data_IF_162203682252
#
_entry.id   IF_162203682252
#
_cell.length_a   1.000
_cell.length_b   1.000
_cell.length_c   1.000
_cell.angle_alpha   90.00
_cell.angle_beta   90.00
_cell.angle_gamma   90.00
#
_symmetry.space_group_name_H-M   'P 1'
#
loop_
_entity.id
_entity.type
_entity.pdbx_description
1 polymer ?
#
# COMPACT_ATOMS: atom_id res chain seq x y z
N UNK A 1 23.34 42.70 35.83
CA UNK A 1 22.76 41.81 35.25
C UNK A 1 22.10 41.96 33.99
N UNK A 2 23.42 41.44 33.09
CA UNK A 2 22.79 40.86 31.54
C UNK A 2 23.71 39.42 31.02
N UNK A 3 22.49 38.38 30.86
CA UNK A 3 22.89 37.28 30.30
C UNK A 3 21.86 36.62 29.32
N UNK A 4 23.15 36.86 28.36
CA UNK A 4 22.83 36.27 26.85
C UNK A 4 22.48 34.60 27.11
N UNK A 5 21.51 34.35 26.50
CA UNK A 5 21.77 32.49 26.30
C UNK A 5 21.99 32.84 24.74
N UNK A 6 22.77 32.18 24.18
CA UNK A 6 23.30 31.62 22.94
C UNK A 6 22.58 30.47 22.26
N UNK A 7 21.85 30.56 21.19
CA UNK A 7 22.13 29.62 19.88
C UNK A 7 21.68 28.07 20.54
N UNK A 8 20.76 27.75 19.67
CA UNK A 8 20.96 26.12 18.53
C UNK A 8 20.03 26.52 17.60
N UNK A 9 20.93 26.44 16.73
CA UNK A 9 19.82 26.52 15.08
C UNK A 9 20.23 24.95 14.74
N UNK A 10 19.22 24.00 14.30
CA UNK A 10 19.56 22.67 13.71
C UNK A 10 18.83 23.37 12.01
N UNK A 11 19.93 23.86 11.48
CA UNK A 11 19.79 23.31 9.72
C UNK A 11 19.87 21.80 9.44
N UNK A 12 18.65 21.22 9.08
CA UNK A 12 18.34 20.12 7.91
C UNK A 12 19.25 19.55 6.68
N UNK A 13 20.08 19.94 6.27
CA UNK A 13 20.12 20.01 5.04
C UNK A 13 19.95 18.40 4.40
N UNK A 14 18.48 18.66 3.40
CA UNK A 14 18.36 17.92 2.70
C UNK A 14 18.13 18.23 1.67
N UNK A 15 19.01 17.18 0.82
CA UNK A 15 19.57 17.49 -0.56
C UNK A 15 18.07 16.42 -1.24
N UNK A 16 17.71 17.12 -2.35
CA UNK A 16 16.48 16.13 -3.22
C UNK A 16 17.55 14.76 -4.10
N UNK A 17 17.51 14.14 -3.86
CA UNK A 17 17.69 13.04 -4.65
C UNK A 17 17.55 13.29 -6.37
N UNK A 18 17.94 13.02 -7.19
CA UNK A 18 17.88 13.27 -8.50
C UNK A 18 16.53 11.42 -8.56
N UNK A 19 15.73 11.98 -8.90
CA UNK A 19 15.14 11.03 -9.96
C UNK A 19 15.40 10.14 -11.16
N UNK A 20 15.51 9.32 -10.96
CA UNK A 20 15.96 7.82 -12.41
C UNK A 20 14.61 7.58 -13.02
N UNK A 21 14.51 7.72 -14.55
CA UNK A 21 13.63 7.46 -15.26
C UNK A 21 13.24 5.84 -15.17
N UNK A 22 12.17 5.63 -14.76
CA UNK A 22 11.70 4.01 -13.97
C UNK A 22 11.62 3.69 -16.24
N UNK A 23 12.28 2.63 -16.91
CA UNK A 23 12.17 1.52 -17.54
C UNK A 23 11.53 1.04 -16.77
N UNK A 24 10.15 -0.25 -18.05
CA UNK A 24 9.60 -0.70 -17.38
C UNK A 24 9.77 -2.16 -17.43
N UNK A 25 9.68 -3.08 -16.11
CA UNK A 25 9.83 -4.42 -15.81
C UNK A 25 8.62 -5.36 -17.12
N UNK A 26 9.22 -6.03 -17.83
CA UNK A 26 8.91 -7.27 -18.53
C UNK A 26 8.82 -8.26 -17.57
N UNK A 27 7.91 -8.49 -16.57
CA UNK A 27 8.21 -9.63 -15.49
C UNK A 27 6.41 -10.74 -16.51
N UNK A 28 6.91 -11.81 -16.66
CA UNK A 28 6.11 -13.17 -17.24
C UNK A 28 5.60 -13.68 -15.71
N UNK A 29 4.61 -13.65 -15.67
CA UNK A 29 4.37 -14.25 -14.20
C UNK A 29 4.39 -15.96 -14.21
N UNK A 30 5.45 -16.77 -13.75
CA UNK A 30 5.58 -17.88 -13.66
C UNK A 30 5.89 -18.03 -12.02
N UNK A 31 4.89 -18.65 -11.52
CA UNK A 31 4.85 -18.65 -9.91
C UNK A 31 5.68 -20.03 -9.13
N UNK A 32 7.17 -19.31 -9.23
CA UNK A 32 8.12 -20.28 -8.32
C UNK A 32 8.05 -19.80 -6.80
N UNK A 33 7.32 -21.15 -5.92
CA UNK A 33 7.35 -21.25 -4.81
C UNK A 33 8.38 -20.99 -3.71
N UNK A 34 8.66 -20.36 -2.46
CA UNK A 34 9.43 -20.07 -2.09
C UNK A 34 10.14 -21.33 -1.12
N UNK A 35 11.45 -21.94 -1.60
CA UNK A 35 12.24 -22.74 -0.70
C UNK A 35 11.72 -23.43 0.49
N UNK A 36 11.70 -24.60 0.37
CA UNK A 36 11.68 -25.66 1.83
C UNK A 36 12.92 -26.29 1.81
N UNK A 37 13.69 -26.32 2.92
CA UNK A 37 14.81 -26.68 3.71
C UNK A 37 15.06 -28.07 3.80
N UNK A 38 14.02 -28.71 3.98
CA UNK A 38 13.90 -30.35 3.87
C UNK A 38 14.57 -31.18 2.71
N UNK A 39 15.37 -32.17 2.67
CA UNK A 39 16.03 -32.96 1.73
C UNK A 39 14.77 -34.17 1.42
N UNK A 40 15.01 -34.35 0.14
CA UNK A 40 13.85 -35.53 -0.27
C UNK A 40 14.66 -36.74 -0.23
N UNK A 41 14.15 -37.62 0.68
CA UNK A 41 14.42 -38.98 1.08
C UNK A 41 14.34 -39.94 -0.55
N UNK A 42 15.37 -40.34 -0.89
CA UNK A 42 15.37 -41.33 -2.17
C UNK A 42 14.84 -42.99 -1.40
N UNK A 43 14.44 -43.47 -2.17
CA UNK A 43 14.09 -44.89 -1.42
C UNK A 43 15.18 -45.72 -1.69
N UNK A 44 16.29 -45.62 -2.51
CA UNK A 44 17.41 -46.45 -2.38
C UNK A 44 18.63 -46.08 -2.07
N UNK A 45 18.52 -45.78 -0.54
CA UNK A 45 19.97 -45.40 0.34
C UNK A 45 20.59 -46.76 1.60
N UNK A 46 21.52 -47.09 1.54
CA UNK A 46 21.90 -48.59 2.06
C UNK A 46 21.93 -48.03 3.58
N UNK A 47 21.36 -48.77 4.47
CA UNK A 47 20.86 -48.42 6.03
C UNK A 47 22.58 -48.39 6.29
N UNK A 48 22.80 -47.26 6.87
CA UNK A 48 23.54 -46.61 8.00
C UNK A 48 24.52 -48.09 8.87
N UNK A 49 25.55 -48.67 8.90
CA UNK A 49 25.65 -49.22 10.12
C UNK A 49 25.64 -48.99 11.70
N UNK A 50 24.96 -49.66 12.15
CA UNK A 50 24.82 -49.05 13.53
C UNK A 50 22.78 -48.87 14.37
N UNK A 51 21.95 -48.84 13.04
CA UNK A 51 20.64 -48.74 13.17
C UNK A 51 20.40 -50.44 13.86
N UNK A 52 19.96 -50.37 14.88
CA UNK A 52 19.52 -51.80 15.58
C UNK A 52 19.03 -53.07 14.83
N UNK A 53 19.40 -53.50 14.51
CA UNK A 53 19.10 -54.93 13.78
C UNK A 53 18.05 -55.90 14.50
N UNK A 54 16.82 -55.93 14.15
CA UNK A 54 15.90 -56.80 14.40
C UNK A 54 16.53 -58.27 15.05
N UNK A 55 16.59 -58.41 16.14
CA UNK A 55 16.53 -59.64 16.65
C UNK A 55 15.56 -60.61 15.82
N UNK A 56 16.32 -62.11 15.33
CA UNK A 56 15.80 -63.04 14.80
C UNK A 56 14.36 -63.45 15.33
N UNK A 57 13.78 -62.89 15.10
CA UNK A 57 11.70 -63.52 15.86
C UNK A 57 11.82 -64.57 14.87
N UNK A 58 11.52 -65.74 15.63
CA UNK A 58 10.84 -67.04 14.99
C UNK A 58 9.62 -66.58 14.39
N UNK A 59 9.46 -66.96 13.19
CA UNK A 59 8.18 -66.50 12.68
C UNK A 59 6.94 -66.87 13.77
N UNK A 60 6.32 -66.26 13.98
CA UNK A 60 4.90 -66.39 14.62
C UNK A 60 4.02 -67.66 14.56
N UNK A 61 3.83 -68.04 13.30
CA UNK A 61 3.22 -69.34 12.82
C UNK A 61 3.80 -70.82 13.59
N UNK A 62 5.11 -70.87 13.74
CA UNK A 62 5.08 -71.75 14.89
C UNK A 62 5.01 -72.20 16.11
N UNK A 63 5.40 -70.56 17.00
CA UNK A 63 4.77 -70.42 18.47
C UNK A 63 3.16 -70.68 18.53
N UNK A 64 2.23 -70.42 17.45
CA UNK A 64 1.13 -70.57 17.54
C UNK A 64 0.59 -71.76 17.56
N UNK A 65 1.17 -73.18 16.72
CA UNK A 65 1.02 -74.37 16.42
C UNK A 65 1.55 -75.21 17.25
N UNK A 66 2.24 -74.77 18.50
CA UNK A 66 2.87 -75.19 19.83
C UNK A 66 2.27 -75.15 21.08
N UNK A 67 1.56 -74.34 20.92
CA UNK A 67 0.29 -73.88 22.36
C UNK A 67 -0.71 -74.29 22.08
N UNK A 68 -1.53 -74.12 20.78
CA UNK A 68 -2.90 -74.88 20.18
C UNK A 68 -2.90 -76.72 20.64
N UNK A 69 -1.43 -77.12 20.32
CA UNK A 69 -1.60 -78.64 20.60
C UNK A 69 -1.49 -78.99 22.22
N UNK A 70 -1.39 -77.95 23.07
CA UNK A 70 -1.16 -78.28 24.39
C UNK A 70 -2.73 -77.95 25.38
N UNK A 71 -3.61 -77.19 24.09
CA UNK A 71 -4.94 -77.28 24.39
C UNK A 71 -5.92 -77.41 24.29
N UNK A 72 -5.66 -78.70 23.42
CA UNK A 72 -6.34 -80.15 23.56
C UNK A 72 -6.71 -80.79 24.62
N UNK A 73 -6.19 -81.17 24.96
CA UNK A 73 -6.23 -82.32 26.55
C UNK A 73 -6.66 -81.88 27.96
N UNK A 74 -7.49 -80.44 27.86
CA UNK A 74 -8.05 -79.70 29.03
C UNK A 74 -9.41 -78.96 28.75
N UNK A 75 -10.33 -79.95 29.59
CA UNK A 75 -12.25 -79.44 29.55
C UNK A 75 -12.03 -78.15 30.20
N UNK A 76 -13.14 -77.96 30.48
CA UNK A 76 -13.84 -76.09 30.95
C UNK A 76 -13.48 -75.84 32.18
N UNK A 77 -12.61 -74.57 32.08
CA UNK A 77 -13.12 -73.66 33.31
C UNK A 77 -12.69 -74.03 34.92
N UNK A 78 -11.66 -73.30 35.61
CA UNK A 78 -11.26 -72.94 36.20
C UNK A 78 -9.93 -72.16 36.73
N UNK A 79 -9.09 -72.08 36.00
CA UNK A 79 -7.42 -71.57 36.24
C UNK A 79 -7.26 -70.32 34.92
N UNK A 80 -7.62 -69.23 35.26
CA UNK A 80 -7.44 -68.02 34.02
C UNK A 80 -6.79 -67.10 34.74
N UNK A 81 -6.09 -67.05 36.49
CA UNK A 81 -5.90 -66.62 37.22
C UNK A 81 -4.42 -66.10 37.09
N UNK A 82 -3.44 -66.60 36.99
CA UNK A 82 -1.73 -67.10 36.66
C UNK A 82 -0.89 -67.34 35.34
N UNK A 83 -1.42 -66.26 34.28
CA UNK A 83 -1.14 -66.34 33.14
C UNK A 83 -0.13 -65.62 33.02
N UNK A 84 0.80 -65.73 32.44
CA UNK A 84 1.65 -64.36 31.99
C UNK A 84 1.47 -63.90 30.86
N UNK A 85 1.96 -62.57 30.48
CA UNK A 85 1.69 -61.45 29.75
C UNK A 85 1.20 -62.11 28.08
N UNK A 86 2.12 -62.81 28.20
CA UNK A 86 2.70 -63.62 26.80
C UNK A 86 1.82 -64.67 26.58
N UNK A 87 1.65 -65.40 27.38
CA UNK A 87 0.40 -66.37 27.47
C UNK A 87 -0.86 -66.21 27.33
N UNK A 88 -1.49 -64.91 28.20
CA UNK A 88 -2.49 -64.48 27.35
C UNK A 88 -2.63 -63.36 26.10
N UNK A 89 -1.98 -63.29 25.31
CA UNK A 89 -2.00 -62.64 23.96
C UNK A 89 -1.83 -64.11 23.04
N UNK A 90 -0.94 -64.42 23.27
CA UNK A 90 -1.24 -66.25 22.80
C UNK A 90 -2.37 -66.91 22.49
N UNK A 91 -3.06 -66.57 23.86
CA UNK A 91 -4.49 -67.27 24.38
C UNK A 91 -5.46 -66.86 23.11
N UNK A 92 -5.54 -65.65 22.87
CA UNK A 92 -6.05 -64.47 22.48
C UNK A 92 -6.26 -64.49 20.90
N UNK A 93 -4.28 -64.77 20.44
CA UNK A 93 -4.51 -64.98 19.25
C UNK A 93 -4.82 -66.10 18.66
N UNK A 94 -4.44 -67.08 19.02
CA UNK A 94 -5.43 -68.43 19.14
C UNK A 94 -6.44 -68.59 18.91
N UNK A 95 -7.51 -67.98 19.88
CA UNK A 95 -8.70 -67.38 19.52
C UNK A 95 -9.16 -66.61 18.58
N UNK A 96 -8.64 -65.77 18.02
CA UNK A 96 -8.78 -65.30 16.61
C UNK A 96 -8.84 -65.97 15.78
N UNK A 97 -7.59 -66.96 15.72
CA UNK A 97 -7.09 -67.37 14.43
C UNK A 97 -8.38 -68.40 14.64
N UNK A 98 -8.57 -69.34 15.69
CA UNK A 98 -10.31 -70.33 15.39
C UNK A 98 -11.22 -69.38 15.15
N UNK A 99 -11.52 -67.93 15.40
CA UNK A 99 -12.66 -67.12 14.85
C UNK A 99 -12.72 -66.92 13.40
N UNK A 100 -11.03 -66.70 12.68
CA UNK A 100 -11.04 -66.29 11.60
C UNK A 100 -11.48 -67.63 10.87
N UNK A 101 -10.77 -68.91 11.67
CA UNK A 101 -10.91 -70.33 10.52
C UNK A 101 -12.36 -70.58 10.27
N UNK A 102 -13.31 -70.41 11.54
CA UNK A 102 -14.82 -70.51 11.12
C UNK A 102 -15.61 -69.59 10.39
N UNK A 103 -14.80 -68.28 9.79
CA UNK A 103 -15.08 -67.57 9.05
C UNK A 103 -14.78 -67.54 7.59
N UNK A 104 -13.79 -68.61 7.81
CA UNK A 104 -13.86 -69.18 6.10
C UNK A 104 -14.72 -69.44 5.31
N UNK A 105 -15.42 -69.01 3.91
CA UNK A 105 -16.45 -69.25 3.20
C UNK A 105 -17.08 -70.38 2.61
N UNK A 106 -16.02 -71.46 2.66
CA UNK A 106 -16.37 -72.50 2.30
C UNK A 106 -16.86 -73.34 3.66
N UNK A 107 -16.45 -73.34 4.36
CA UNK A 107 -17.05 -73.50 5.95
C UNK A 107 -18.10 -73.25 6.06
N UNK A 108 -18.54 -71.79 6.40
CA UNK A 108 -19.62 -71.28 6.67
C UNK A 108 -20.45 -72.13 5.52
N UNK A 109 -19.92 -71.98 4.30
CA UNK A 109 -21.67 -72.57 2.84
C UNK A 109 -21.76 -74.17 3.74
N UNK A 110 -20.77 -75.30 3.82
CA UNK A 110 -20.88 -76.09 4.55
C UNK A 110 -21.63 -76.22 5.87
N UNK A 111 -21.68 -75.29 6.68
CA UNK A 111 -22.69 -74.91 7.96
C UNK A 111 -23.76 -74.69 7.04
N UNK A 112 -23.93 -73.77 6.52
CA UNK A 112 -25.45 -72.98 5.63
C UNK A 112 -26.30 -74.34 5.24
N UNK A 113 -25.31 -75.03 4.70
CA UNK A 113 -25.97 -76.23 4.14
C UNK A 113 -26.48 -77.46 5.06
N UNK A 114 -26.18 -77.62 6.23
CA UNK A 114 -26.08 -78.28 7.33
C UNK A 114 -27.46 -78.12 8.29
N UNK A 115 -27.81 -76.27 7.85
CA UNK A 115 -28.58 -75.73 8.47
C UNK A 115 -28.74 -74.76 9.44
N UNK A 116 -27.49 -74.58 9.70
CA UNK A 116 -26.56 -73.81 10.88
C UNK A 116 -26.55 -72.50 10.56
N UNK A 117 -28.16 -71.70 10.58
CA UNK A 117 -28.40 -70.10 10.34
C UNK A 117 -27.94 -69.01 11.72
N UNK A 118 -26.79 -68.64 11.04
CA UNK A 118 -25.90 -67.46 11.87
C UNK A 118 -24.48 -67.65 12.51
N UNK A 119 -23.75 -66.29 12.38
CA UNK A 119 -22.48 -66.62 13.16
C UNK A 119 -22.77 -65.82 14.82
N UNK A 120 -22.23 -67.14 15.65
CA UNK A 120 -22.26 -66.58 17.05
C UNK A 120 -21.93 -65.43 17.41
N UNK A 121 -21.92 -64.14 17.22
CA UNK A 121 -21.52 -63.11 18.16
C UNK A 121 -21.13 -63.61 19.39
N UNK A 122 -19.76 -63.28 20.06
CA UNK A 122 -19.30 -63.37 20.88
C UNK A 122 -20.82 -62.83 22.27
N UNK A 123 -21.10 -63.63 22.95
CA UNK A 123 -22.36 -63.17 23.45
C UNK A 123 -21.53 -63.22 25.31
N UNK A 124 -20.21 -63.22 25.25
CA UNK A 124 -19.23 -62.85 26.63
C UNK A 124 -18.90 -62.06 26.58
N UNK A 125 -19.35 -60.40 25.55
CA UNK A 125 -18.72 -59.11 26.56
C UNK A 125 -20.30 -58.87 27.13
N UNK A 126 -20.07 -58.93 28.06
CA UNK A 126 -21.19 -58.18 29.28
C UNK A 126 -21.29 -56.52 29.06
N UNK A 127 -21.88 -56.00 28.07
CA UNK A 127 -21.46 -54.51 27.71
C UNK A 127 -22.94 -54.23 27.41
N UNK A 128 -24.23 -54.48 28.90
CA UNK A 128 -25.29 -54.65 28.49
C UNK A 128 -26.09 -53.54 29.28
N UNK A 129 -25.08 -52.67 30.16
CA UNK A 129 -25.56 -51.89 31.22
C UNK A 129 -25.29 -50.44 30.40
N UNK A 130 -25.95 -49.21 30.41
CA UNK A 130 -25.71 -47.70 29.68
C UNK A 130 -24.55 -47.55 30.51
N UNK A 131 -24.49 -47.77 32.34
CA UNK A 131 -23.07 -47.24 32.97
C UNK A 131 -21.75 -48.31 32.34
N UNK A 132 -21.76 -48.99 31.28
CA UNK A 132 -20.60 -49.40 30.68
C UNK A 132 -20.49 -48.32 29.66
N UNK A 133 -20.68 -47.17 28.97
CA UNK A 133 -20.23 -46.56 28.34
C UNK A 133 -19.89 -44.97 28.77
N UNK A 134 -20.36 -44.50 30.11
CA UNK A 134 -19.64 -43.89 30.95
C UNK A 134 -18.49 -43.58 31.17
N UNK A 135 -17.75 -42.60 30.41
CA UNK A 135 -16.15 -42.77 30.29
C UNK A 135 -16.20 -41.60 32.07
N UNK A 136 -15.39 -42.75 32.72
CA UNK A 136 -15.14 -41.91 34.17
C UNK A 136 -14.77 -40.83 34.07
N UNK A 137 -15.15 -39.84 34.76
CA UNK A 137 -14.98 -38.08 34.80
C UNK A 137 -13.67 -38.11 35.59
N UNK A 138 -12.48 -37.89 34.96
CA UNK A 138 -11.31 -37.63 36.21
C UNK A 138 -11.49 -37.03 37.58
N UNK A 139 -11.15 -37.76 38.83
CA UNK A 139 -11.73 -37.56 39.45
C UNK A 139 -11.43 -35.22 40.07
N UNK A 140 -12.53 -35.10 40.09
CA UNK A 140 -12.51 -33.80 40.36
C UNK A 140 -11.60 -33.16 41.97
N UNK A 141 -11.21 -34.16 42.34
CA UNK A 141 -10.41 -33.34 43.42
C UNK A 141 -8.77 -33.01 43.24
N UNK A 142 -8.36 -33.97 41.83
CA UNK A 142 -7.06 -33.63 41.48
C UNK A 142 -6.68 -32.71 40.31
N UNK A 143 -8.04 -32.05 39.36
CA UNK A 143 -8.01 -30.97 38.73
C UNK A 143 -7.93 -29.77 39.53
N UNK A 144 -7.05 -28.45 39.54
CA UNK A 144 -6.65 -27.18 39.93
C UNK A 144 -8.17 -26.57 39.26
N UNK A 145 -8.89 -25.80 39.74
CA UNK A 145 -10.05 -25.46 39.42
C UNK A 145 -9.39 -23.92 38.39
N UNK A 146 -10.08 -23.95 37.41
CA UNK A 146 -9.37 -22.53 36.89
C UNK A 146 -10.08 -21.35 37.34
N UNK A 147 -9.50 -20.53 36.81
CA UNK A 147 -9.94 -19.49 36.91
C UNK A 147 -11.74 -19.01 36.64
N UNK A 148 -12.29 -19.43 35.80
CA UNK A 148 -13.16 -19.23 35.19
C UNK A 148 -14.34 -20.29 36.37
N UNK A 149 -13.36 -21.72 36.80
CA UNK A 149 -14.85 -21.94 38.21
C UNK A 149 -14.56 -21.54 39.22
N UNK A 150 -13.80 -20.06 39.69
CA UNK A 150 -13.62 -19.56 40.94
C UNK A 150 -15.42 -18.60 40.62
N UNK A 151 -16.54 -19.24 41.39
CA UNK A 151 -17.63 -18.93 41.24
C UNK A 151 -18.60 -19.44 40.65
N UNK A 152 -18.64 -21.03 39.60
CA UNK A 152 -19.73 -21.38 39.21
C UNK A 152 -18.65 -22.93 38.66
N UNK A 153 -18.69 -23.73 39.72
CA UNK A 153 -17.78 -25.06 39.39
C UNK A 153 -18.54 -25.80 38.14
N UNK A 154 -19.47 -25.28 37.22
CA UNK A 154 -19.65 -26.18 36.27
C UNK A 154 -19.17 -25.89 35.19
N UNK A 155 -18.26 -24.86 35.17
CA UNK A 155 -17.78 -24.36 33.73
C UNK A 155 -16.19 -24.60 33.88
N UNK A 156 -15.96 -25.78 34.60
CA UNK A 156 -14.58 -26.56 34.17
C UNK A 156 -13.34 -25.91 34.27
N UNK A 157 -12.20 -26.39 33.79
CA UNK A 157 -11.28 -25.82 33.57
C UNK A 157 -10.62 -24.68 32.70
N UNK A 158 -9.40 -23.81 32.92
CA UNK A 158 -9.67 -23.04 31.99
C UNK A 158 -9.16 -23.48 30.77
N UNK A 159 -9.56 -23.06 29.07
CA UNK A 159 -8.67 -23.03 28.10
C UNK A 159 -7.32 -22.83 28.23
N UNK A 160 -6.23 -23.44 27.81
CA UNK A 160 -5.13 -22.93 27.48
C UNK A 160 -5.07 -23.05 26.65
N UNK A 161 -4.19 -21.84 25.76
CA UNK A 161 -3.68 -21.45 24.57
C UNK A 161 -2.82 -22.55 22.95
N UNK A 162 -3.29 -22.67 22.84
CA UNK A 162 -2.97 -23.92 21.50
C UNK A 162 -2.41 -23.47 20.08
N UNK A 163 -1.89 -22.07 20.19
CA UNK A 163 -1.64 -21.46 18.89
C UNK A 163 -2.40 -21.72 17.89
N UNK A 164 -3.65 -21.74 17.65
CA UNK A 164 -4.60 -21.97 17.22
C UNK A 164 -5.48 -20.93 16.47
N UNK A 165 -5.37 -19.11 17.43
CA UNK A 165 -5.72 -18.28 17.13
C UNK A 165 -4.92 -16.77 16.66
N UNK A 166 -5.26 -15.84 16.01
CA UNK A 166 -4.37 -14.90 16.29
C UNK A 166 -4.45 -14.12 16.87
N UNK A 167 -4.13 -12.82 16.98
CA UNK A 167 -4.22 -11.87 17.85
C UNK A 167 -4.81 -10.51 17.40
N UNK A 168 -6.00 -10.06 17.93
CA UNK A 168 -7.22 -8.72 17.04
C UNK A 168 -6.13 -8.15 16.14
N UNK A 169 -4.71 -7.93 15.92
CA UNK A 169 -3.90 -7.00 14.93
C UNK A 169 -3.71 -8.03 13.94
N UNK A 170 -3.26 -9.36 14.35
CA UNK A 170 -3.20 -10.44 13.02
C UNK A 170 -4.46 -10.71 12.23
N UNK A 171 -5.58 -10.44 13.15
CA UNK A 171 -6.84 -10.82 12.44
C UNK A 171 -7.06 -9.65 11.49
N UNK A 172 -6.59 -8.02 11.93
CA UNK A 172 -6.46 -7.45 11.15
C UNK A 172 -6.05 -7.42 9.62
N UNK A 173 -4.68 -7.90 9.41
CA UNK A 173 -3.67 -8.17 8.88
C UNK A 173 -4.90 -9.22 7.94
N UNK A 174 -5.05 -10.19 8.36
CA UNK A 174 -5.76 -11.43 7.84
C UNK A 174 -7.36 -10.83 6.65
N UNK A 175 -7.50 -9.77 7.25
CA UNK A 175 -8.87 -9.44 6.99
C UNK A 175 -8.31 -8.34 5.67
N UNK A 176 -7.31 -7.68 5.93
CA UNK A 176 -6.85 -6.40 4.70
C UNK A 176 -6.12 -7.34 3.55
N UNK A 177 -5.70 -8.84 3.97
CA UNK A 177 -5.34 -9.64 3.00
C UNK A 177 -6.29 -10.18 2.16
N UNK A 178 -7.37 -10.58 2.93
CA UNK A 178 -9.02 -11.29 2.58
C UNK A 178 -9.15 -10.32 1.25
N UNK A 179 -9.68 -8.97 2.04
CA UNK A 179 -9.83 -7.69 1.14
C UNK A 179 -8.67 -7.24 -0.39
N UNK A 180 -7.51 -7.49 -0.21
CA UNK A 180 -6.83 -7.41 -1.37
C UNK A 180 -6.92 -8.62 -2.20
N UNK A 181 -7.19 -9.59 -2.21
CA UNK A 181 -7.35 -11.16 -2.73
C UNK A 181 -9.34 -10.69 -2.96
N UNK A 182 -9.88 -10.27 -2.55
CA UNK A 182 -11.15 -9.38 -3.15
C UNK A 182 -11.09 -8.80 -4.49
N UNK A 183 -10.76 -7.69 -4.22
CA UNK A 183 -10.13 -6.88 -5.58
C UNK A 183 -9.36 -7.37 -6.46
N UNK A 184 -8.16 -8.01 -6.22
CA UNK A 184 -7.64 -8.74 -7.48
C UNK A 184 -8.50 -10.20 -8.07
N UNK A 185 -9.16 -10.40 -7.47
CA UNK A 185 -10.64 -11.22 -7.98
C UNK A 185 -11.49 -10.45 -9.03
N UNK A 186 -11.83 -9.14 -8.72
CA UNK A 186 -12.97 -8.21 -9.29
C UNK A 186 -11.72 -8.17 -10.57
N UNK A 187 -10.65 -7.42 -10.52
CA UNK A 187 -9.62 -7.10 -11.62
C UNK A 187 -9.52 -7.72 -12.53
N UNK A 188 -9.40 -9.45 -11.99
CA UNK A 188 -8.70 -10.40 -12.93
C UNK A 188 -10.39 -10.65 -13.82
N UNK A 189 -11.66 -10.92 -13.08
CA UNK A 189 -12.58 -12.01 -13.97
C UNK A 189 -13.62 -10.49 -14.26
N UNK A 190 -13.90 -9.28 -13.43
CA UNK A 190 -15.55 -8.68 -13.75
C UNK A 190 -14.96 -7.00 -14.45
N UNK A 191 -13.99 -6.30 -14.12
CA UNK A 191 -12.85 -5.63 -14.86
C UNK A 191 -12.84 -5.30 -16.32
N UNK A 192 -12.41 -6.89 -17.28
CA UNK A 192 -12.19 -6.96 -18.60
C UNK A 192 -13.69 -6.77 -18.80
N UNK A 193 -14.57 -7.17 -18.26
CA UNK A 193 -16.18 -7.15 -18.83
C UNK A 193 -16.85 -5.66 -19.22
N UNK A 194 -16.25 -4.76 -18.21
CA UNK A 194 -16.31 -3.13 -18.50
C UNK A 194 -15.71 -2.84 -19.85
N UNK A 195 -14.86 -3.38 -20.29
CA UNK A 195 -14.73 -2.91 -21.71
C UNK A 195 -15.36 -3.44 -22.58
N UNK A 196 -16.58 -4.06 -22.75
CA UNK A 196 -17.45 -4.95 -23.47
C UNK A 196 -18.43 -3.59 -23.19
N UNK A 197 -18.76 -2.19 -22.33
CA UNK A 197 -19.68 -1.29 -21.75
C UNK A 197 -19.01 -0.09 -22.59
N UNK A 198 -17.42 -0.10 -22.47
CA UNK A 198 -16.97 1.15 -22.87
C UNK A 198 -17.18 1.86 -24.38
N UNK A 199 -17.49 3.05 -24.08
CA UNK A 199 -17.58 3.75 -25.32
C UNK A 199 -16.35 4.74 -26.00
N UNK A 200 -15.96 4.47 -27.21
CA UNK A 200 -14.55 5.45 -27.67
C UNK A 200 -14.94 7.23 -27.45
N UNK A 201 -14.09 7.44 -27.12
CA UNK A 201 -13.97 9.22 -26.85
C UNK A 201 -14.21 9.78 -28.42
N UNK A 202 -15.40 10.78 -28.71
CA UNK A 202 -15.33 11.51 -29.77
C UNK A 202 -15.25 12.44 -29.31
N UNK A 203 -14.25 13.51 -30.28
CA UNK A 203 -14.16 14.57 -29.71
C UNK A 203 -15.02 15.86 -30.10
N UNK A 204 -15.50 16.99 -29.28
CA UNK A 204 -16.44 17.77 -29.65
C UNK A 204 -16.20 18.65 -30.86
N UNK A 205 -17.65 18.36 -31.68
CA UNK A 205 -17.36 18.92 -32.80
C UNK A 205 -17.75 21.23 -33.13
N UNK A 206 -17.59 21.59 -33.51
CA UNK A 206 -17.86 23.21 -33.35
C UNK A 206 -18.98 22.99 -33.01
N UNK A 207 -20.37 22.47 -33.48
CA UNK A 207 -21.59 22.87 -33.11
C UNK A 207 -22.03 22.89 -31.93
N UNK A 208 -20.99 22.10 -31.30
CA UNK A 208 -21.05 21.84 -29.28
C UNK A 208 -20.11 23.18 -28.82
N UNK A 209 -20.17 24.20 -28.81
CA UNK A 209 -18.79 25.06 -28.31
C UNK A 209 -19.37 25.45 -26.59
N UNK A 210 -20.46 24.90 -26.11
CA UNK A 210 -20.67 24.73 -24.81
C UNK A 210 -19.77 23.95 -24.11
N UNK A 211 -19.09 24.11 -22.71
CA UNK A 211 -18.81 22.94 -21.74
C UNK A 211 -19.40 23.37 -20.62
N UNK A 212 -20.38 22.57 -20.22
CA UNK A 212 -20.59 22.32 -19.08
C UNK A 212 -19.64 21.70 -17.64
N UNK A 213 -20.00 21.72 -16.65
CA UNK A 213 -19.41 21.59 -15.61
C UNK A 213 -20.03 21.25 -14.33
N UNK A 214 -20.48 19.97 -13.98
CA UNK A 214 -21.56 19.65 -13.14
C UNK A 214 -19.99 18.75 -11.79
N UNK A 215 -20.73 19.06 -10.72
CA UNK A 215 -20.05 18.78 -9.57
C UNK A 215 -21.02 17.53 -8.67
N UNK A 216 -20.21 16.71 -8.41
CA UNK A 216 -21.34 15.49 -7.43
C UNK A 216 -20.08 14.71 -6.99
N UNK A 217 -20.97 14.57 -5.05
CA UNK A 217 -19.97 14.30 -4.28
C UNK A 217 -20.74 12.61 -4.48
N UNK A 218 -21.35 11.94 -5.25
CA UNK A 218 -21.04 10.83 -5.10
C UNK A 218 -22.28 10.38 -3.86
N UNK A 219 -22.34 9.34 -3.21
CA UNK A 219 -23.08 9.17 -1.83
C UNK A 219 -23.39 10.29 -0.78
N UNK A 220 -22.52 11.02 -0.90
CA UNK A 220 -22.93 12.62 -0.05
C UNK A 220 -23.82 13.71 -0.52
N UNK A 221 -24.70 13.88 0.11
CA UNK A 221 -25.50 15.05 -0.12
C UNK A 221 -25.03 16.57 0.51
N UNK A 222 -24.23 16.95 -0.99
CA UNK A 222 -23.77 18.40 -0.33
C UNK A 222 -24.14 19.79 -1.29
N UNK A 223 -24.54 20.98 -0.34
CA UNK A 223 -25.16 21.84 -1.40
C UNK A 223 -24.45 22.78 -1.96
N UNK A 224 -22.64 21.87 -2.55
CA UNK A 224 -22.43 22.92 -3.65
C UNK A 224 -22.45 21.93 -4.92
N UNK A 225 -23.20 20.81 -4.70
CA UNK A 225 -23.44 19.63 -5.88
C UNK A 225 -24.51 20.29 -6.71
N UNK A 226 -25.54 21.13 -6.41
CA UNK A 226 -26.43 22.03 -7.02
C UNK A 226 -25.32 22.97 -8.12
N UNK A 227 -24.54 23.44 -8.04
CA UNK A 227 -24.05 24.20 -8.95
C UNK A 227 -23.74 23.75 -10.44
N UNK A 228 -23.99 24.38 -11.51
CA UNK A 228 -23.85 24.19 -12.58
C UNK A 228 -22.59 25.85 -12.88
N UNK A 229 -21.73 25.36 -14.17
CA UNK A 229 -20.67 25.94 -14.00
C UNK A 229 -20.71 25.80 -16.13
N UNK A 230 -21.08 27.03 -17.15
CA UNK A 230 -20.83 26.82 -18.15
C UNK A 230 -19.75 28.13 -18.52
N UNK A 231 -18.65 27.26 -19.68
CA UNK A 231 -17.51 27.80 -20.27
C UNK A 231 -17.70 28.07 -21.43
N UNK A 232 -17.26 29.14 -22.57
CA UNK A 232 -17.19 28.97 -24.07
C UNK A 232 -16.34 30.43 -24.40
N UNK A 233 -16.14 30.36 -25.56
CA UNK A 233 -15.82 31.17 -26.41
C UNK A 233 -16.66 32.12 -27.02
N UNK A 234 -16.50 33.24 -27.07
CA UNK A 234 -17.44 34.48 -27.89
C UNK A 234 -16.70 33.89 -29.24
N UNK A 235 -15.48 33.60 -29.78
CA UNK A 235 -14.98 33.49 -31.26
C UNK A 235 -15.70 32.02 -31.68
N UNK A 236 -15.87 31.09 -30.94
CA UNK A 236 -16.58 29.95 -31.34
C UNK A 236 -18.20 30.30 -31.81
N UNK A 237 -18.59 31.15 -30.48
CA UNK A 237 -19.60 31.80 -30.99
C UNK A 237 -20.30 31.91 -32.33
N UNK A 238 -18.98 33.07 -32.81
CA UNK A 238 -19.09 33.48 -34.11
C UNK A 238 -19.71 32.47 -35.15
N UNK A 239 -18.62 31.49 -35.46
CA UNK A 239 -19.30 30.40 -36.12
C UNK A 239 -20.42 29.48 -36.11
N UNK A 240 -20.97 29.58 -35.14
CA UNK A 240 -22.32 28.88 -34.18
C UNK A 240 -23.61 29.61 -34.52
N UNK A 241 -23.49 30.50 -34.25
CA UNK A 241 -24.44 31.85 -34.32
C UNK A 241 -23.95 32.76 -34.98
N UNK A 242 -23.37 32.37 -36.18
CA UNK A 242 -23.08 33.50 -37.62
C UNK A 242 -23.22 35.28 -36.85
N UNK A 243 -22.32 35.40 -35.89
CA UNK A 243 -21.97 36.51 -34.97
C UNK A 243 -21.19 37.50 -35.85
N UNK A 244 -21.46 38.72 -36.42
CA UNK A 244 -20.48 39.35 -36.89
C UNK A 244 -19.20 39.96 -36.00
N UNK A 245 -18.28 40.08 -36.01
CA UNK A 245 -16.65 40.93 -35.20
C UNK A 245 -17.37 42.04 -34.14
N UNK A 246 -18.30 42.90 -34.74
CA UNK A 246 -18.79 43.94 -34.02
C UNK A 246 -19.76 43.40 -32.43
N UNK A 247 -20.55 42.48 -33.03
CA UNK A 247 -21.28 41.75 -32.19
C UNK A 247 -20.59 41.02 -31.34
N UNK A 248 -19.43 40.25 -31.65
CA UNK A 248 -18.39 39.45 -30.65
C UNK A 248 -17.92 40.53 -29.49
N UNK A 249 -17.78 41.52 -29.93
CA UNK A 249 -17.28 42.74 -29.30
C UNK A 249 -18.13 43.03 -28.76
N UNK A 250 -19.13 43.58 -28.67
CA UNK A 250 -20.46 43.68 -27.82
C UNK A 250 -20.85 42.46 -26.86
N UNK A 251 -20.60 41.16 -27.65
CA UNK A 251 -21.14 40.07 -26.09
C UNK A 251 -19.87 40.02 -25.36
N UNK A 252 -18.59 40.51 -25.77
CA UNK A 252 -17.76 40.40 -24.85
C UNK A 252 -17.76 41.74 -23.37
N UNK A 253 -18.22 42.63 -24.13
CA UNK A 253 -18.25 43.89 -22.90
C UNK A 253 -19.81 43.40 -22.33
N UNK A 254 -20.76 42.90 -22.88
CA UNK A 254 -22.13 42.32 -22.30
C UNK A 254 -21.69 41.67 -20.79
N UNK A 255 -20.57 40.49 -21.19
CA UNK A 255 -19.83 39.62 -20.27
C UNK A 255 -19.48 40.12 -19.02
N UNK A 256 -18.97 41.20 -18.96
CA UNK A 256 -18.19 42.23 -18.28
C UNK A 256 -16.84 41.19 -17.88
N UNK A 257 -17.14 40.95 -16.29
CA UNK A 257 -16.74 40.61 -15.08
C UNK A 257 -16.10 39.01 -15.35
N UNK A 258 -17.15 38.38 -16.08
CA UNK A 258 -17.31 36.61 -16.34
C UNK A 258 -16.52 36.51 -17.97
N UNK A 259 -16.28 37.59 -18.13
CA UNK A 259 -14.62 37.15 -19.74
C UNK A 259 -13.67 37.47 -18.82
N UNK A 260 -12.51 36.56 -19.42
CA UNK A 260 -11.21 36.83 -19.02
C UNK A 260 -10.36 36.83 -20.57
N UNK A 261 -10.17 38.25 -20.60
CA UNK A 261 -8.92 38.70 -22.15
C UNK A 261 -7.99 37.11 -21.90
N UNK A 262 -7.53 36.98 -21.09
CA UNK A 262 -6.19 36.10 -21.31
C UNK A 262 -6.10 34.53 -21.72
N UNK A 263 -7.54 34.25 -21.22
CA UNK A 263 -8.02 32.48 -21.86
C UNK A 263 -8.92 33.15 -23.12
N UNK A 264 -9.36 34.09 -23.13
CA UNK A 264 -10.41 34.04 -24.02
C UNK A 264 -11.84 33.90 -23.83
N UNK A 265 -11.98 32.93 -22.92
CA UNK A 265 -13.26 32.08 -22.02
C UNK A 265 -14.27 33.32 -21.48
N UNK A 266 -15.18 33.32 -21.80
CA UNK A 266 -16.78 33.67 -20.46
C UNK A 266 -17.05 32.43 -19.68
N UNK A 267 -16.79 32.76 -18.68
CA UNK A 267 -17.05 31.68 -17.87
C UNK A 267 -18.47 32.34 -16.34
N UNK A 268 -19.31 31.40 -16.44
CA UNK A 268 -20.49 31.80 -15.98
C UNK A 268 -21.19 30.78 -14.83
N UNK A 269 -21.65 30.79 -13.80
CA UNK A 269 -22.18 29.53 -12.73
C UNK A 269 -23.15 30.00 -12.83
N UNK A 270 -24.13 29.22 -12.06
CA UNK A 270 -25.42 29.43 -11.10
C UNK A 270 -25.57 28.28 -10.15
N UNK A 271 -26.41 28.78 -9.35
CA UNK A 271 -26.39 27.95 -7.82
C UNK A 271 -27.75 28.39 -7.35
N UNK A 272 -28.53 28.84 -8.21
CA UNK A 272 -30.06 29.68 -7.47
C UNK A 272 -30.97 28.59 -7.08
N UNK A 273 -30.92 27.23 -7.97
CA UNK A 273 -32.01 26.82 -7.95
C UNK A 273 -31.58 25.30 -7.52
N UNK A 274 -32.59 24.41 -6.96
CA UNK A 274 -32.11 23.20 -6.16
C UNK A 274 -31.63 22.28 -6.80
N UNK A 275 -31.82 22.26 -8.04
CA UNK A 275 -31.86 21.28 -9.11
C UNK A 275 -30.54 21.45 -9.82
N UNK A 276 -29.55 20.78 -10.71
CA UNK A 276 -28.89 20.85 -11.31
C UNK A 276 -29.40 21.17 -12.98
N UNK A 277 -30.23 20.05 -12.89
CA UNK A 277 -31.38 20.26 -14.30
C UNK A 277 -31.81 21.75 -14.83
N UNK A 278 -32.58 22.70 -13.28
CA UNK A 278 -33.39 23.77 -13.48
C UNK A 278 -31.60 25.04 -13.73
N UNK A 279 -30.60 24.65 -12.64
CA UNK A 279 -29.53 25.76 -12.92
C UNK A 279 -28.84 26.19 -14.23
N UNK A 280 -28.55 24.60 -14.89
CA UNK A 280 -28.20 24.24 -16.59
C UNK A 280 -29.04 25.21 -17.01
N UNK A 281 -30.66 24.96 -17.26
CA UNK A 281 -31.62 26.02 -17.79
C UNK A 281 -31.58 27.40 -18.16
N UNK A 282 -31.16 27.92 -16.56
CA UNK A 282 -31.42 28.99 -16.81
C UNK A 282 -30.13 29.67 -17.37
N UNK A 283 -29.24 28.88 -16.83
CA UNK A 283 -27.21 29.03 -17.65
C UNK A 283 -27.62 29.20 -19.18
N UNK A 284 -28.32 28.52 -20.00
CA UNK A 284 -28.54 28.49 -21.21
C UNK A 284 -29.80 29.50 -21.69
N UNK A 285 -31.04 29.65 -20.82
CA UNK A 285 -32.12 31.08 -21.33
C UNK A 285 -31.31 32.41 -21.14
N UNK A 286 -29.75 32.46 -20.30
CA UNK A 286 -29.06 33.61 -19.80
C UNK A 286 -27.90 33.69 -21.04
N UNK A 287 -27.41 32.83 -21.86
CA UNK A 287 -26.48 32.55 -22.89
C UNK A 287 -27.63 32.70 -23.81
N UNK A 288 -28.73 32.57 -23.91
CA UNK A 288 -29.34 32.56 -25.21
C UNK A 288 -30.14 34.25 -25.76
N UNK A 289 -30.16 35.11 -24.41
CA UNK A 289 -30.47 36.20 -23.89
C UNK A 289 -29.19 36.59 -24.45
N UNK A 290 -27.96 36.43 -24.15
CA UNK A 290 -27.05 37.46 -24.31
C UNK A 290 -26.54 37.75 -26.05
N UNK A 291 -26.91 36.26 -26.80
CA UNK A 291 -26.73 35.92 -28.05
C UNK A 291 -27.82 36.89 -28.82
N UNK A 292 -29.22 37.08 -28.50
CA UNK A 292 -29.54 37.88 -28.80
C UNK A 292 -29.73 39.69 -28.39
N UNK A 293 -29.02 39.33 -27.38
CA UNK A 293 -29.23 41.31 -26.97
C UNK A 293 -27.41 41.86 -27.89
N UNK A 294 -26.50 40.81 -27.56
CA UNK A 294 -25.41 40.90 -29.11
C UNK A 294 -25.86 41.24 -30.56
N UNK A 295 -27.00 40.54 -30.88
CA UNK A 295 -27.55 40.72 -32.17
C UNK A 295 -28.31 42.28 -32.35
N UNK A 296 -28.82 42.45 -31.13
CA UNK A 296 -30.19 43.57 -31.58
C UNK A 296 -29.40 44.94 -30.76
N UNK A 297 -29.76 46.18 -30.93
CA UNK A 297 -29.79 46.97 -30.04
C UNK A 297 -28.75 47.88 -30.12
N UNK A 298 -27.91 49.01 -29.83
CA UNK A 298 -26.92 49.43 -29.46
C UNK A 298 -25.67 48.39 -29.67
N UNK A 299 -24.41 49.03 -30.53
CA UNK A 299 -22.98 48.22 -30.63
C UNK A 299 -22.13 48.40 -29.57
N UNK A 300 -22.39 49.68 -28.70
CA UNK A 300 -21.17 50.07 -27.96
C UNK A 300 -20.04 49.97 -28.54
N UNK A 301 -19.71 50.63 -29.73
CA UNK A 301 -18.21 50.86 -30.27
C UNK A 301 -17.76 52.09 -29.70
N UNK A 302 -18.20 52.73 -29.38
CA UNK A 302 -17.80 54.03 -28.45
C UNK A 302 -16.97 53.53 -27.04
N UNK A 303 -17.42 52.10 -26.35
CA UNK A 303 -17.23 51.91 -24.91
C UNK A 303 -15.81 51.29 -25.15
N UNK A 304 -14.85 51.37 -25.15
CA UNK A 304 -13.64 50.53 -24.50
C UNK A 304 -13.69 49.49 -24.11
N UNK A 305 -13.07 48.38 -24.28
CA UNK A 305 -13.31 46.84 -23.63
C UNK A 305 -12.54 47.06 -22.32
N UNK A 306 -13.44 46.90 -21.22
CA UNK A 306 -13.08 47.25 -19.20
C UNK A 306 -12.53 45.87 -19.15
N UNK A 307 -11.09 45.65 -18.69
CA UNK A 307 -10.19 44.06 -18.20
C UNK A 307 -9.34 44.28 -16.69
N UNK A 308 -10.51 45.85 -16.33
CA UNK A 308 -9.77 46.01 -14.55
C UNK A 308 -9.87 44.68 -13.71
N UNK A 309 -11.18 43.92 -14.35
CA UNK A 309 -11.02 43.26 -13.09
C UNK A 309 -10.13 41.43 -13.56
N UNK A 310 -9.38 41.41 -14.18
CA UNK A 310 -8.58 40.75 -14.74
C UNK A 310 -7.19 41.10 -14.13
N UNK A 311 -6.40 40.65 -13.30
CA UNK A 311 -4.87 40.78 -12.86
C UNK A 311 -4.14 39.73 -13.91
N UNK A 312 -3.23 40.71 -14.60
CA UNK A 312 -2.58 39.98 -15.93
C UNK A 312 -1.29 39.72 -14.92
N UNK A 313 -0.33 38.23 -14.61
CA UNK A 313 0.41 38.04 -14.25
C UNK A 313 1.77 38.05 -15.26
N UNK A 314 2.45 38.25 -14.98
CA UNK A 314 3.84 38.47 -16.04
C UNK A 314 4.15 37.03 -15.96
N UNK A 315 4.86 36.52 -16.86
CA UNK A 315 5.79 35.57 -16.75
C UNK A 315 6.66 35.71 -17.14
N UNK A 316 7.96 35.48 -16.45
CA UNK A 316 9.28 35.60 -16.92
C UNK A 316 9.75 34.49 -16.94
N UNK A 317 10.23 34.49 -18.94
CA UNK A 317 10.95 33.30 -19.48
C UNK A 317 12.36 33.13 -19.34
N UNK A 318 12.98 31.91 -19.18
CA UNK A 318 14.38 32.23 -19.27
C UNK A 318 14.73 33.05 -20.39
N UNK A 319 15.91 33.90 -20.43
CA UNK A 319 16.25 34.66 -21.63
C UNK A 319 17.14 33.96 -22.72
N UNK A 320 16.02 34.33 -23.80
CA UNK A 320 16.58 33.14 -25.31
C UNK A 320 18.33 33.62 -25.61
N UNK A 321 18.88 34.65 -24.98
CA UNK A 321 19.81 35.06 -25.03
C UNK A 321 20.85 34.29 -24.07
N UNK A 322 20.50 33.85 -23.02
CA UNK A 322 21.82 32.99 -22.13
C UNK A 322 21.73 31.98 -22.83
N UNK A 323 20.70 31.05 -23.26
CA UNK A 323 20.84 30.16 -23.97
C UNK A 323 22.41 29.44 -24.56
N UNK A 324 23.03 28.48 -24.35
CA UNK A 324 24.45 27.95 -24.36
C UNK A 324 24.60 27.48 -26.00
N UNK A 325 24.10 28.17 -27.31
CA UNK A 325 24.86 27.82 -28.10
C UNK A 325 25.80 27.52 -28.63
N UNK A 326 26.07 26.84 -29.50
CA UNK A 326 27.72 26.82 -29.89
C UNK A 326 28.61 28.27 -30.54
N UNK A 327 27.55 29.33 -30.98
CA UNK A 327 27.79 30.76 -30.93
C UNK A 327 28.01 31.48 -29.59
N UNK A 328 27.53 31.05 -29.03
CA UNK A 328 27.70 31.43 -27.56
C UNK A 328 28.82 31.11 -26.84
N UNK A 329 29.03 30.34 -26.86
CA UNK A 329 30.48 29.03 -26.40
C UNK A 329 31.21 29.93 -27.13
N UNK A 330 31.54 29.95 -28.41
CA UNK A 330 32.32 30.48 -28.97
C UNK A 330 32.82 32.02 -28.68
N UNK A 331 31.83 32.72 -28.65
CA UNK A 331 31.92 33.89 -28.27
C UNK A 331 32.46 33.93 -26.61
N UNK A 332 31.55 33.63 -25.73
CA UNK A 332 32.45 33.48 -24.18
C UNK A 332 33.49 33.09 -24.24
N UNK A 333 34.14 31.92 -25.46
CA UNK A 333 35.64 31.63 -24.74
C UNK A 333 36.68 32.73 -25.39
N UNK A 334 35.69 33.20 -26.44
CA UNK A 334 36.80 34.70 -26.91
C UNK A 334 36.66 35.32 -26.18
N UNK A 335 35.51 36.18 -25.44
CA UNK A 335 35.86 37.26 -24.45
C UNK A 335 36.83 36.80 -23.39
N UNK A 336 36.39 35.74 -22.74
CA UNK A 336 37.83 34.93 -21.78
C UNK A 336 39.21 34.68 -22.10
N UNK A 337 39.39 34.83 -22.95
CA UNK A 337 41.24 34.91 -24.04
C UNK A 337 41.16 36.31 -23.41
N UNK A 338 40.25 37.26 -24.25
CA UNK A 338 40.77 38.40 -24.26
C UNK A 338 40.53 39.33 -22.77
N UNK A 339 39.75 38.95 -21.93
CA UNK A 339 40.36 39.77 -20.83
C UNK A 339 41.24 38.87 -20.11
N UNK A 340 41.83 37.47 -20.07
CA UNK A 340 42.77 37.24 -19.59
C UNK A 340 44.38 37.63 -20.33
N UNK A 341 44.30 38.16 -21.57
CA UNK A 341 45.38 39.34 -22.03
C UNK A 341 45.36 40.71 -21.23
N UNK A 342 44.24 41.27 -20.97
CA UNK A 342 43.78 42.39 -20.44
C UNK A 342 44.71 42.38 -19.06
N UNK A 343 44.45 41.02 -18.38
CA UNK A 343 44.73 40.99 -16.60
C UNK A 343 46.13 40.37 -17.25
N UNK A 344 46.89 40.09 -17.87
CA UNK A 344 48.09 39.91 -17.89
C UNK A 344 48.98 40.83 -18.61
N UNK A 345 48.49 42.05 -19.52
CA UNK A 345 49.03 42.92 -19.93
C UNK A 345 49.06 44.13 -18.64
N UNK A 346 47.97 44.41 -17.61
CA UNK A 346 47.95 45.03 -16.10
C UNK A 346 48.81 44.44 -15.52
N UNK A 347 48.98 43.14 -15.30
CA UNK A 347 50.07 42.26 -14.55
C UNK A 347 51.73 43.14 -15.02
N UNK A 348 51.90 42.94 -16.49
CA UNK A 348 53.31 43.02 -17.01
C UNK A 348 53.25 44.45 -16.68
N UNK A 349 52.60 45.22 -16.73
CA UNK A 349 53.28 46.93 -16.49
C UNK A 349 52.81 47.35 -15.53
N UNK A 350 52.59 46.56 -14.41
CA UNK A 350 52.77 46.77 -12.88
C UNK A 350 51.20 47.52 -12.12
N UNK A 351 50.29 47.72 -13.55
CA UNK A 351 48.88 48.28 -13.05
C UNK A 351 48.03 47.24 -12.28
N UNK A 352 48.26 46.76 -12.06
CA UNK A 352 47.31 45.57 -11.35
C UNK A 352 47.56 45.79 -9.71
N UNK A 353 46.32 46.58 -9.68
CA UNK A 353 46.24 46.81 -8.26
C UNK A 353 45.79 45.41 -6.98
N UNK A 354 47.14 45.00 -6.23
CA UNK A 354 46.56 44.71 -5.53
C UNK A 354 45.94 45.15 -3.95
N UNK A 355 44.75 45.15 -3.82
CA UNK A 355 44.09 45.65 -2.95
C UNK A 355 44.34 45.10 -1.25
N UNK A 356 45.27 43.92 -1.09
CA UNK A 356 45.88 43.52 -0.10
C UNK A 356 47.31 44.06 0.63
N UNK A 357 48.01 44.17 -0.84
CA UNK A 357 49.54 44.85 -0.91
C UNK A 357 49.51 46.32 -0.81
N UNK A 358 48.35 46.87 -1.53
CA UNK A 358 48.10 48.33 -0.91
C UNK A 358 47.72 48.77 0.13
N UNK A 359 47.16 47.93 0.80
CA UNK A 359 46.49 48.17 2.28
C UNK A 359 47.87 47.57 3.42
N UNK A 360 48.69 46.93 3.07
CA UNK A 360 49.66 46.63 4.18
C UNK A 360 50.67 47.48 3.73
N UNK A 361 50.84 48.09 2.00
CA UNK A 361 52.21 49.23 2.14
C UNK A 361 51.56 50.15 2.94
N UNK A 362 50.24 50.76 2.52
CA UNK A 362 49.81 51.77 3.48
C UNK A 362 49.50 51.99 4.52
N UNK A 363 49.25 51.58 5.40
CA UNK A 363 49.04 51.05 6.94
C UNK A 363 50.41 51.44 7.71
N UNK A 364 51.53 51.42 7.23
CA UNK A 364 52.73 52.09 8.60
C UNK A 364 52.83 53.63 8.18
N UNK A 365 52.20 54.20 6.99
CA UNK A 365 52.29 55.68 6.24
C UNK A 365 51.08 56.05 7.29
N UNK A 366 49.90 55.67 7.70
CA UNK A 366 48.99 56.11 8.13
C UNK A 366 48.87 56.18 10.02
N UNK A 367 49.64 55.31 10.84
CA UNK A 367 50.06 55.19 12.18
C UNK A 367 51.30 56.55 12.19
N UNK A 368 52.42 56.74 11.01
CA UNK A 368 53.03 57.53 11.56
C UNK A 368 52.56 59.13 11.47
N UNK A 369 51.40 59.36 11.02
CA UNK A 369 51.02 60.70 11.15
C UNK A 369 50.41 60.78 12.47
N UNK A 370 50.17 60.08 12.90
CA UNK A 370 49.67 60.25 14.75
C UNK A 370 49.62 60.48 15.23
N UNK A 371 51.40 59.92 14.98
CA UNK A 371 52.52 60.41 16.67
C UNK A 371 53.81 61.78 15.88
N UNK A 372 53.32 62.12 15.27
CA UNK A 372 54.28 63.64 15.00
C UNK A 372 53.87 64.72 15.25
N UNK A 373 52.51 64.91 15.65
CA UNK A 373 52.04 66.23 16.40
C UNK A 373 52.22 66.16 18.25
N UNK A 374 53.27 65.99 19.08
CA UNK A 374 53.30 66.07 19.84
C UNK A 374 53.71 67.90 20.29
N UNK A 375 52.45 68.64 20.37
CA UNK A 375 52.85 70.25 21.00
C UNK A 375 52.64 70.00 22.61
N UNK A 376 54.12 70.29 22.87
CA UNK A 376 54.06 70.26 24.59
C UNK A 376 53.12 70.94 25.56
N UNK A 377 52.52 70.33 26.42
CA UNK A 377 51.61 71.01 27.06
C UNK A 377 52.03 70.68 28.38
N UNK A 378 52.88 71.64 29.26
CA UNK A 378 53.01 71.80 30.28
C UNK A 378 52.16 71.84 31.59
N UNK A 379 52.70 70.97 32.56
CA UNK A 379 51.80 71.19 33.41
C UNK A 379 51.63 69.93 34.57
N UNK A 380 52.30 70.32 35.33
CA UNK A 380 52.76 68.85 37.39
C UNK A 380 51.21 69.07 37.70
N UNK A 381 50.60 68.36 38.06
CA UNK A 381 49.86 68.10 39.43
C UNK A 381 49.29 66.52 39.67
N UNK A 382 49.99 65.98 40.65
CA UNK A 382 49.57 64.55 40.73
C UNK A 382 48.44 64.20 41.68
N UNK A 383 47.93 62.88 41.52
CA UNK A 383 47.66 62.01 42.83
C UNK A 383 47.25 60.85 42.86
N UNK A 384 47.94 59.81 43.06
CA UNK A 384 48.10 58.50 43.65
C UNK A 384 46.46 58.58 44.28
N UNK A 385 45.70 57.84 44.01
CA UNK A 385 44.35 57.01 44.62
C UNK A 385 44.24 55.49 44.54
N UNK A 386 43.91 54.75 45.56
CA UNK A 386 44.30 52.94 45.64
C UNK A 386 44.01 52.72 44.44
#
# INVERSE_FOLDING_TARGET
>A
MASLPRRLLLQSRQCPSRIRSRAAPKHTSQWHRPLSTTPQRCADEDTKPGSAAAAAATPPAEQVQAVASKTESQGPISKQKDLSPEETTALQLARLVSDLKALDPEVVSDAVRKGQHGIPFATDADLVDDEHFDIEEDDKRKVAAGFWAEGEESMGADEDYFGDDLTSHGHGELAMHRMKREYARLIAWEMPLLNQLAKPFTPPTSATPFRFRYTSYLNESHPAANKVVVEFTPQDLATTHNLSEIQVSKLIKLAGPRYNPNTQFVKISCEQFNTQAQNKRHLGETIHALIQESKTGDMFQDVPFDFRHVKVKKRVEFPAAWALTPERKAYLAAKRAEKEKLDDEKKNNGLLVDGKIVVETSLPFLNQEVEAETVPLGGDRGKRLR
#
